data_IF_135904094888
#
_entry.id   IF_135904094888
#
_cell.length_a   1.000
_cell.length_b   1.000
_cell.length_c   1.000
_cell.angle_alpha   90.00
_cell.angle_beta   90.00
_cell.angle_gamma   90.00
#
_symmetry.space_group_name_H-M   'P 1'
#
loop_
_entity.id
_entity.type
_entity.pdbx_description
1 polymer ?
#
# COMPACT_ATOMS: atom_id res chain seq x y z
N UNK A 1 -12.35 3.96 -23.35
CA UNK A 1 -11.94 3.30 -22.29
C UNK A 1 -12.61 2.43 -22.04
N UNK A 2 -12.15 0.82 -21.53
CA UNK A 2 -13.12 -0.15 -21.33
C UNK A 2 -13.86 0.08 -19.93
N UNK A 3 -15.35 -0.25 -20.13
CA UNK A 3 -16.01 -0.34 -18.98
C UNK A 3 -15.43 -1.51 -17.80
N UNK A 4 -15.79 -2.48 -18.27
CA UNK A 4 -15.28 -3.74 -17.72
C UNK A 4 -13.84 -3.68 -17.01
N UNK A 5 -12.93 -3.09 -17.16
CA UNK A 5 -11.63 -2.75 -16.68
C UNK A 5 -11.71 -1.81 -15.60
N UNK A 6 -12.65 -0.76 -15.69
CA UNK A 6 -12.52 0.01 -14.85
C UNK A 6 -13.68 -0.61 -13.45
N UNK A 7 -14.45 -1.66 -13.70
CA UNK A 7 -15.46 -1.69 -12.90
C UNK A 7 -14.26 -3.23 -11.70
N UNK A 8 -13.47 -3.93 -12.63
CA UNK A 8 -12.78 -4.80 -12.44
C UNK A 8 -11.79 -4.26 -11.20
N UNK A 9 -11.37 -3.39 -11.60
CA UNK A 9 -10.17 -2.12 -10.77
C UNK A 9 -10.99 -1.42 -9.49
N UNK A 10 -12.69 -1.36 -9.35
CA UNK A 10 -13.32 -0.99 -8.63
C UNK A 10 -13.29 -1.97 -7.23
N UNK A 11 -14.03 -3.14 -7.86
CA UNK A 11 -13.88 -4.28 -7.21
C UNK A 11 -12.72 -5.06 -6.40
N UNK A 12 -11.25 -4.58 -7.37
CA UNK A 12 -9.73 -5.08 -6.92
C UNK A 12 -9.66 -4.15 -5.63
N UNK A 13 -10.05 -2.82 -5.85
CA UNK A 13 -9.84 -1.92 -5.00
C UNK A 13 -10.87 -2.13 -3.38
N UNK A 14 -11.83 -2.48 -3.96
CA UNK A 14 -12.78 -2.89 -2.87
C UNK A 14 -12.19 -4.02 -1.51
N UNK A 15 -11.44 -5.36 -2.48
CA UNK A 15 -11.07 -6.55 -2.09
C UNK A 15 -9.66 -5.81 -1.18
N UNK A 16 -8.75 -4.85 -1.70
CA UNK A 16 -7.77 -4.60 -1.18
C UNK A 16 -7.79 -3.92 0.27
N UNK A 17 -8.42 -3.22 0.25
CA UNK A 17 -9.10 -2.35 1.53
C UNK A 17 -10.23 -2.94 2.59
N UNK A 18 -11.20 -4.38 2.05
CA UNK A 18 -11.20 -4.84 2.89
C UNK A 18 -10.29 -5.97 3.81
N UNK A 19 -9.33 -6.50 3.01
CA UNK A 19 -8.54 -7.66 3.20
C UNK A 19 -7.11 -6.47 4.54
N UNK A 20 -7.05 -5.40 4.02
CA UNK A 20 -6.15 -4.49 4.31
C UNK A 20 -6.50 -4.31 5.95
N UNK A 21 -7.99 -4.03 6.15
CA UNK A 21 -8.59 -3.59 7.58
C UNK A 21 -8.97 -4.81 8.52
N UNK A 22 -9.32 -5.82 7.76
CA UNK A 22 -9.63 -7.66 8.35
C UNK A 22 -8.55 -7.64 9.26
N UNK A 23 -7.81 -7.78 8.36
CA UNK A 23 -6.12 -9.47 8.20
C UNK A 23 -5.75 -8.14 9.73
N UNK A 24 -5.29 -7.42 9.90
CA UNK A 24 -4.39 -6.47 10.89
C UNK A 24 -5.53 -6.59 12.46
N UNK A 25 -6.94 -6.19 12.15
CA UNK A 25 -7.74 -6.62 13.22
C UNK A 25 -7.94 -8.06 13.82
N UNK A 26 -7.81 -8.65 12.81
CA UNK A 26 -8.24 -10.45 13.17
C UNK A 26 -7.02 -10.68 14.27
N UNK A 27 -5.54 -10.50 13.60
CA UNK A 27 -4.60 -10.62 14.05
C UNK A 27 -4.16 -9.75 15.41
N UNK A 28 -4.84 -8.82 15.63
CA UNK A 28 -5.11 -8.44 17.00
C UNK A 28 -5.83 -8.72 18.09
N UNK A 29 -7.60 -9.51 17.54
CA UNK A 29 -7.93 -10.41 18.39
C UNK A 29 -7.56 -11.76 19.09
N UNK A 30 -6.67 -12.34 18.01
CA UNK A 30 -5.74 -13.62 17.76
C UNK A 30 -4.91 -13.22 18.45
N UNK A 31 -3.95 -12.16 19.12
CA UNK A 31 -3.20 -12.04 20.03
C UNK A 31 -2.55 -12.12 19.71
N UNK A 32 -1.99 -12.71 17.62
CA UNK A 32 -0.87 -13.02 16.99
C UNK A 32 0.45 -12.05 16.43
N UNK A 33 -0.27 -11.05 15.84
CA UNK A 33 0.68 -9.93 15.62
C UNK A 33 2.11 -9.36 16.52
N UNK A 34 3.14 -9.47 15.85
CA UNK A 34 4.03 -8.76 16.25
C UNK A 34 4.30 -6.80 16.31
N UNK A 35 4.38 -6.42 17.56
CA UNK A 35 4.30 -4.59 17.32
C UNK A 35 4.84 -4.05 16.20
N UNK A 36 5.61 -4.77 15.43
CA UNK A 36 6.45 -4.15 13.93
C UNK A 36 5.56 -4.41 13.00
N UNK A 37 4.46 -5.68 13.44
CA UNK A 37 3.62 -5.81 11.98
C UNK A 37 2.99 -4.66 11.75
N UNK A 38 2.15 -4.30 13.20
CA UNK A 38 1.04 -3.43 13.67
C UNK A 38 1.69 -2.18 13.20
N UNK A 39 2.25 -1.66 13.38
CA UNK A 39 3.10 -0.39 12.93
C UNK A 39 3.23 -0.50 11.19
N UNK A 40 3.80 -1.40 10.37
CA UNK A 40 4.01 -1.66 9.28
C UNK A 40 2.26 -1.38 8.64
N UNK A 41 1.39 -2.54 8.81
CA UNK A 41 -0.52 -2.00 8.73
C UNK A 41 -1.49 -0.96 8.94
N UNK A 42 -0.56 -0.49 10.13
CA UNK A 42 -1.26 1.17 10.95
C UNK A 42 -0.74 2.17 10.02
N UNK A 43 0.27 2.16 9.17
CA UNK A 43 0.54 3.14 8.23
C UNK A 43 -0.04 2.74 7.14
N UNK A 44 -0.05 1.72 6.69
CA UNK A 44 -0.78 1.42 5.42
C UNK A 44 -1.96 1.87 5.41
N UNK A 45 -2.55 1.54 6.32
CA UNK A 45 -4.34 2.05 6.77
C UNK A 45 -4.46 3.83 6.50
N UNK A 46 -3.63 4.54 7.68
CA UNK A 46 -3.53 5.47 7.19
C UNK A 46 -3.50 6.10 5.94
N UNK A 47 -2.39 5.57 5.33
CA UNK A 47 -1.87 6.41 4.06
C UNK A 47 -3.46 5.68 3.19
N UNK A 48 -3.63 4.56 2.76
CA UNK A 48 -5.37 4.76 2.19
C UNK A 48 -5.91 5.84 2.82
N UNK A 49 -6.49 5.98 3.75
CA UNK A 49 -7.62 6.97 3.94
C UNK A 49 -7.07 8.48 3.64
N UNK A 50 -6.01 8.99 3.75
CA UNK A 50 -4.95 10.00 3.19
C UNK A 50 -5.20 10.01 1.57
N UNK A 51 -5.41 9.10 1.01
CA UNK A 51 -5.43 9.07 -0.39
C UNK A 51 -6.63 9.25 -0.64
N UNK A 52 -7.60 8.81 -0.17
CA UNK A 52 -8.96 8.74 -0.28
C UNK A 52 -9.73 10.09 -0.18
N UNK A 53 -8.97 10.84 0.88
CA UNK A 53 -9.39 12.40 0.99
C UNK A 53 -8.60 13.14 -0.07
N UNK A 54 -7.09 12.81 -0.16
CA UNK A 54 -6.61 13.72 -0.97
C UNK A 54 -6.79 13.69 -2.35
N UNK A 55 -7.04 12.29 -3.00
CA UNK A 55 -7.73 12.02 -4.48
C UNK A 55 -8.30 12.65 -5.42
N UNK A 56 -9.91 13.34 -4.63
CA UNK A 56 -10.86 13.84 -5.53
C UNK A 56 -10.62 15.19 -5.71
N UNK A 57 -9.24 16.02 -4.42
CA UNK A 57 -9.36 17.75 -4.44
C UNK A 57 -7.91 17.38 -5.61
N UNK A 58 -7.31 16.04 -6.00
CA UNK A 58 -6.24 16.39 -6.62
C UNK A 58 -6.89 15.94 -8.00
N UNK A 59 -7.87 15.03 -8.42
CA UNK A 59 -8.29 14.65 -9.78
C UNK A 59 -9.13 16.06 -10.01
N UNK A 60 -9.64 17.22 -9.76
CA UNK A 60 -10.44 18.11 -9.99
C UNK A 60 -9.25 18.90 -10.35
N UNK A 61 -8.12 19.02 -9.71
CA UNK A 61 -6.81 20.26 -9.94
C UNK A 61 -6.04 19.72 -11.13
N UNK A 62 -6.20 18.33 -11.56
CA UNK A 62 -5.53 17.55 -13.06
C UNK A 62 -6.56 17.98 -13.91
N UNK A 63 -8.31 17.74 -14.08
CA UNK A 63 -8.42 18.23 -15.02
C UNK A 63 -8.90 19.32 -15.27
N UNK A 64 -8.61 20.39 -14.78
CA UNK A 64 -8.40 21.74 -15.43
C UNK A 64 -7.41 21.70 -16.22
N UNK A 65 -6.30 20.92 -15.74
CA UNK A 65 -5.02 21.33 -17.42
C UNK A 65 -4.46 19.84 -16.94
N UNK A 66 -3.81 19.69 -18.01
CA UNK A 66 -3.12 18.47 -18.39
C UNK A 66 -1.64 18.68 -17.80
N UNK A 67 -1.22 19.98 -18.09
CA UNK A 67 -0.01 20.31 -16.92
C UNK A 67 0.01 20.02 -15.51
N UNK A 68 -1.09 20.12 -14.96
CA UNK A 68 -1.24 19.62 -13.53
C UNK A 68 -0.88 18.37 -13.36
N UNK A 69 -0.54 17.32 -14.15
CA UNK A 69 -0.36 15.94 -14.00
C UNK A 69 1.00 15.59 -13.27
N UNK A 70 2.11 16.62 -13.30
CA UNK A 70 3.38 16.45 -12.39
C UNK A 70 2.62 16.72 -11.14
N UNK A 71 1.74 17.43 -10.44
CA UNK A 71 1.16 17.34 -8.78
C UNK A 71 1.01 16.24 -8.74
N UNK A 72 0.33 15.39 -9.67
CA UNK A 72 -0.22 14.36 -9.26
C UNK A 72 0.71 12.91 -8.74
N UNK A 73 1.43 13.18 -9.41
CA UNK A 73 2.50 11.82 -9.32
C UNK A 73 3.64 12.32 -7.91
N UNK A 74 3.90 13.94 -8.10
CA UNK A 74 4.89 14.53 -6.84
C UNK A 74 4.30 14.46 -5.63
N UNK A 75 2.38 14.16 -5.89
CA UNK A 75 1.66 14.36 -4.33
C UNK A 75 2.09 12.62 -4.15
N UNK A 76 1.34 11.92 -4.52
CA UNK A 76 1.87 10.26 -4.23
C UNK A 76 3.62 9.89 -4.16
N UNK A 77 4.18 10.23 -4.73
CA UNK A 77 5.68 10.59 -4.70
C UNK A 77 6.06 10.74 -2.97
N UNK A 78 5.97 12.12 -2.57
CA UNK A 78 6.08 12.74 -1.06
C UNK A 78 5.29 11.59 -0.35
N UNK A 79 3.74 11.32 -0.18
CA UNK A 79 3.69 10.62 0.69
C UNK A 79 4.04 8.97 0.80
N UNK A 80 4.19 8.51 -0.46
CA UNK A 80 5.23 7.16 0.06
C UNK A 80 6.40 7.49 0.70
N UNK A 81 6.95 8.62 0.05
CA UNK A 81 8.03 8.92 1.12
C UNK A 81 7.96 8.64 2.80
N UNK A 82 6.91 9.66 3.04
CA UNK A 82 6.41 9.95 4.40
C UNK A 82 5.83 8.85 5.00
N UNK A 83 5.34 7.71 4.34
CA UNK A 83 5.05 6.24 4.50
C UNK A 83 6.23 6.02 5.49
N UNK A 84 7.50 5.67 4.48
CA UNK A 84 8.52 5.00 4.61
C UNK A 84 9.04 5.67 5.84
N UNK A 85 9.49 6.91 6.01
CA UNK A 85 9.57 7.78 7.27
C UNK A 85 8.80 7.58 8.36
N UNK A 86 7.52 7.23 8.55
CA UNK A 86 6.76 6.83 9.22
C UNK A 86 6.88 5.85 9.99
N UNK A 87 6.88 4.53 9.35
CA UNK A 87 7.17 2.93 9.82
C UNK A 87 8.56 3.51 10.11
N UNK A 88 9.44 3.94 9.94
CA UNK A 88 10.95 4.17 10.56
C UNK A 88 11.20 4.87 11.67
N UNK A 89 10.32 5.74 11.68
CA UNK A 89 10.62 6.77 13.07
C UNK A 89 9.28 5.78 14.30
N UNK A 90 8.50 5.76 14.12
CA UNK A 90 7.39 4.85 14.73
C UNK A 90 7.88 3.72 15.38
N UNK A 91 9.44 2.83 14.63
CA UNK A 91 10.52 1.67 15.30
C UNK A 91 10.98 2.11 16.48
N UNK A 92 11.82 3.54 15.47
CA UNK A 92 12.71 4.21 16.68
C UNK A 92 12.05 5.01 17.54
N UNK A 93 11.02 5.48 18.01
CA UNK A 93 10.19 5.78 18.69
C UNK A 93 9.95 5.05 19.97
N UNK A 94 9.55 3.51 19.23
CA UNK A 94 9.18 2.80 20.46
C UNK A 94 10.22 1.47 20.51
N UNK A 95 11.33 1.71 20.34
CA UNK A 95 12.25 0.94 20.50
C UNK A 95 12.15 -0.69 20.12
N UNK A 96 11.54 -0.48 19.43
CA UNK A 96 11.16 -1.72 18.23
C UNK A 96 11.65 -2.29 16.85
N UNK A 97 12.63 -3.59 17.08
CA UNK A 97 13.00 -3.83 15.61
C UNK A 97 11.92 -3.94 14.80
N UNK A 98 12.49 -3.66 13.76
CA UNK A 98 11.96 -3.73 12.70
C UNK A 98 11.53 -5.37 11.89
N UNK A 99 10.55 -5.60 11.71
CA UNK A 99 10.41 -6.82 11.66
C UNK A 99 10.20 -6.76 9.95
N UNK A 100 9.94 -8.43 9.71
CA UNK A 100 10.34 -8.95 7.93
C UNK A 100 8.64 -7.87 7.44
N UNK A 101 7.65 -8.30 8.14
CA UNK A 101 6.80 -7.34 6.96
C UNK A 101 6.76 -6.03 7.02
N UNK A 102 6.99 -5.10 8.38
CA UNK A 102 7.01 -3.63 8.31
C UNK A 102 8.25 -3.39 7.09
N UNK A 103 9.66 -4.03 6.98
CA UNK A 103 10.63 -4.03 6.08
C UNK A 103 10.20 -4.59 4.87
N UNK A 104 9.27 -5.32 4.59
CA UNK A 104 8.78 -5.54 3.13
C UNK A 104 7.71 -4.25 2.69
N UNK A 105 7.07 -3.54 3.84
CA UNK A 105 5.69 -2.75 3.58
C UNK A 105 6.68 -1.32 2.92
N UNK A 106 7.82 -1.32 3.64
CA UNK A 106 8.59 0.17 3.48
C UNK A 106 9.35 -0.26 1.78
N UNK A 107 10.19 -1.33 1.71
CA UNK A 107 10.29 -1.39 0.29
C UNK A 107 9.67 -1.68 -0.74
N UNK A 108 8.23 -1.81 -0.48
CA UNK A 108 7.15 -1.67 -1.68
C UNK A 108 6.35 -0.37 -1.48
N UNK A 109 7.11 0.45 -0.85
CA UNK A 109 6.35 2.07 -0.67
C UNK A 109 7.76 2.40 -1.44
N UNK A 110 8.78 2.08 -1.36
CA UNK A 110 10.46 2.74 -2.26
C UNK A 110 9.94 2.50 -3.35
N UNK A 111 9.39 1.24 -3.96
CA UNK A 111 9.07 0.38 -5.03
C UNK A 111 8.51 1.93 -5.75
N UNK A 112 7.19 2.24 -5.33
CA UNK A 112 5.92 3.54 -5.62
C UNK A 112 6.67 4.42 -5.54
N UNK A 113 7.68 5.08 -4.44
CA UNK A 113 7.80 6.34 -4.34
C UNK A 113 8.94 6.30 -5.93
N UNK A 114 9.70 5.18 -6.30
CA UNK A 114 10.38 5.61 -7.83
C UNK A 114 9.51 5.39 -8.61
N UNK A 115 8.66 4.49 -8.91
CA UNK A 115 7.52 4.92 -9.94
C UNK A 115 6.88 5.82 -10.32
N UNK A 116 6.37 6.64 -9.19
CA UNK A 116 5.85 7.98 -9.21
C UNK A 116 6.99 9.35 -9.38
N UNK A 117 8.05 9.19 -8.75
CA UNK A 117 9.12 9.73 -9.22
C UNK A 117 9.47 9.95 -10.37
N UNK A 118 9.78 8.93 -11.05
CA UNK A 118 10.24 8.87 -12.53
C UNK A 118 9.12 9.44 -13.23
N UNK A 119 7.56 9.12 -13.13
CA UNK A 119 6.61 9.91 -13.52
C UNK A 119 6.69 11.33 -13.77
N UNK A 120 6.85 11.45 -12.50
CA UNK A 120 7.30 13.44 -12.34
C UNK A 120 8.03 13.69 -13.13
N UNK A 121 9.29 13.23 -12.75
CA UNK A 121 10.51 13.79 -13.53
C UNK A 121 10.52 13.71 -15.24
N UNK A 122 9.67 13.21 -15.77
CA UNK A 122 9.36 12.56 -17.09
C UNK A 122 8.23 14.00 -17.42
N UNK A 123 7.21 13.72 -16.79
CA UNK A 123 6.44 14.71 -17.16
C UNK A 123 7.33 16.15 -17.06
N UNK A 124 8.29 16.68 -16.17
CA UNK A 124 8.68 17.99 -16.46
C UNK A 124 9.56 18.20 -17.11
N UNK A 125 10.66 17.32 -17.37
CA UNK A 125 11.68 17.03 -17.99
C UNK A 125 11.43 17.11 -19.64
N UNK A 126 10.73 16.11 -20.06
CA UNK A 126 10.26 15.94 -21.70
C UNK A 126 9.13 16.29 -21.88
N UNK A 127 7.83 15.76 -21.19
CA UNK A 127 6.47 16.09 -21.28
C UNK A 127 5.81 15.31 -21.81
N UNK A 128 6.58 14.22 -21.56
CA UNK A 128 5.77 12.47 -22.43
C UNK A 128 4.84 11.87 -21.51
N UNK A 129 4.45 10.95 -22.37
CA UNK A 129 3.54 10.18 -21.76
C UNK A 129 3.99 8.58 -21.47
N UNK A 130 5.18 8.13 -21.89
CA UNK A 130 5.52 6.56 -22.70
C UNK A 130 5.57 5.95 -21.27
N UNK A 131 5.87 6.23 -20.01
CA UNK A 131 5.45 5.41 -18.88
C UNK A 131 3.97 5.52 -18.40
N UNK A 132 3.37 6.09 -18.87
CA UNK A 132 1.96 6.02 -18.61
C UNK A 132 1.32 4.62 -18.13
N UNK A 133 0.94 3.41 -19.01
CA UNK A 133 0.87 2.57 -18.41
C UNK A 133 1.59 1.39 -17.78
N UNK A 134 2.60 1.65 -17.61
CA UNK A 134 3.65 1.01 -16.79
C UNK A 134 3.60 1.41 -15.22
N UNK A 135 2.98 2.83 -15.20
CA UNK A 135 2.26 3.44 -13.82
C UNK A 135 1.39 2.92 -13.48
N UNK A 136 0.43 2.71 -13.84
CA UNK A 136 -0.99 2.68 -13.43
C UNK A 136 -0.86 0.98 -13.02
N UNK A 137 -0.09 0.02 -13.81
CA UNK A 137 -0.17 -1.51 -13.57
C UNK A 137 0.73 -1.85 -12.30
N UNK A 138 1.87 -0.60 -12.06
CA UNK A 138 2.43 -0.63 -11.55
C UNK A 138 1.36 -0.17 -9.63
N UNK A 139 1.47 1.08 -9.87
CA UNK A 139 0.74 1.46 -8.65
C UNK A 139 -0.10 0.58 -8.17
N UNK A 140 -1.32 -0.42 -8.72
CA UNK A 140 -2.42 -1.42 -9.01
C UNK A 140 -1.34 -2.90 -8.02
N UNK A 141 -0.29 -3.11 -8.77
CA UNK A 141 0.59 -3.89 -8.09
C UNK A 141 1.08 -3.64 -7.08
N UNK A 142 1.52 -2.96 -6.43
CA UNK A 142 2.23 -2.32 -5.64
C UNK A 142 1.15 -2.41 -4.23
N UNK A 143 0.07 -1.98 -4.57
CA UNK A 143 -1.20 -1.71 -3.22
C UNK A 143 -1.43 -2.93 -3.42
N UNK A 144 -1.41 -4.17 -3.99
CA UNK A 144 -2.37 -5.66 -3.89
C UNK A 144 -1.01 -6.35 -3.32
N UNK A 145 0.29 -6.16 -3.21
CA UNK A 145 1.56 -6.51 -3.01
C UNK A 145 1.79 -5.94 -1.10
N UNK A 146 1.20 -4.86 -1.07
CA UNK A 146 1.49 -4.78 0.21
C UNK A 146 0.26 -5.27 1.03
N UNK A 147 -1.37 -5.34 0.38
CA UNK A 147 -2.33 -5.90 1.00
C UNK A 147 -1.95 -7.75 1.43
N UNK A 148 -1.25 -8.22 0.62
CA UNK A 148 -0.65 -9.58 0.49
C UNK A 148 0.41 -10.06 1.84
N UNK A 149 0.91 -8.51 1.85
CA UNK A 149 2.27 -8.80 2.92
C UNK A 149 1.45 -8.30 4.17
N UNK A 150 -0.17 -7.67 3.66
CA UNK A 150 -0.25 -7.32 5.42
C UNK A 150 -1.51 -9.01 6.19
N UNK A 151 -1.65 -9.23 4.73
CA UNK A 151 -2.87 -10.40 5.40
C UNK A 151 -2.23 -12.04 5.36
N UNK A 152 -0.66 -12.02 4.38
CA UNK A 152 -0.67 -13.18 4.20
C UNK A 152 0.27 -14.40 6.31
N UNK A 153 0.72 -13.08 6.71
CA UNK A 153 0.46 -13.79 8.22
C UNK A 153 -0.69 -14.38 8.92
N UNK A 154 -1.66 -13.75 9.15
CA UNK A 154 -3.10 -14.33 9.05
C UNK A 154 -3.48 -15.62 8.76
N UNK A 155 -3.19 -15.55 7.45
CA UNK A 155 -3.31 -17.31 6.76
C UNK A 155 -1.92 -18.40 7.31
N UNK A 156 -1.19 -17.71 7.59
CA UNK A 156 0.01 -18.77 7.74
C UNK A 156 -0.54 -19.49 9.66
N UNK A 157 -0.75 -18.33 10.16
CA UNK A 157 -1.53 -17.75 11.69
C UNK A 157 -2.65 -19.44 11.72
N UNK A 158 -3.92 -18.90 10.23
CA UNK A 158 -4.45 -20.34 10.89
C UNK A 158 -4.42 -21.64 10.18
N UNK A 159 -3.69 -21.66 8.84
CA UNK A 159 -2.74 -23.02 8.81
C UNK A 159 -2.06 -23.59 10.02
N UNK A 160 -1.44 -22.96 10.87
CA UNK A 160 -0.55 -23.68 11.93
C UNK A 160 -1.58 -23.86 13.06
N UNK A 161 -2.60 -23.26 13.25
CA UNK A 161 -3.58 -23.48 14.47
C UNK A 161 -4.23 -25.09 14.01
N UNK A 162 -4.91 -25.50 12.58
CA UNK A 162 -5.64 -26.22 12.39
C UNK A 162 -4.50 -27.50 11.99
N UNK A 163 -3.12 -27.27 11.88
CA UNK A 163 -2.18 -28.19 11.75
C UNK A 163 -2.14 -29.20 13.29
N UNK A 164 -2.04 -27.69 14.14
CA UNK A 164 -1.81 -28.41 15.46
C UNK A 164 -2.97 -29.27 16.37
N UNK A 165 -4.45 -28.64 15.63
CA UNK A 165 -5.50 -29.36 16.38
C UNK A 165 -5.40 -31.02 15.76
N UNK A 166 -5.32 -31.21 14.12
CA UNK A 166 -5.09 -32.31 13.50
C UNK A 166 -4.19 -33.21 14.85
N UNK A 167 -3.06 -32.62 14.84
CA UNK A 167 -2.05 -33.36 15.74
C UNK A 167 -2.11 -33.48 17.41
N UNK A 168 -3.16 -33.46 17.91
CA UNK A 168 -3.86 -33.35 19.21
C UNK A 168 -4.43 -34.65 18.84
N UNK A 169 -5.59 -34.92 17.83
CA UNK A 169 -6.60 -35.79 17.69
C UNK A 169 -6.16 -37.11 17.02
N UNK A 170 -4.74 -37.35 16.46
CA UNK A 170 -4.63 -38.65 16.52
C UNK A 170 -3.22 -39.38 17.73
#
# INVERSE_FOLDING_TARGET
MFPEYINKLHELNTWIWLLSIIAPTAMYFLKAGSQSYFIGAGVWIVSQFINLRIEPYLSQFVDESRDHLVYWYGTWAAINALCIFAIYLAHLRRNVAVGFTSISIMFAYAGLFLLQLIRHLELEITGTNYFSKTYTIGINTGNVVITLLISAPLLVYIWKYKLRQRNQNV
#
